data_IF_182111276857
#
_entry.id   IF_182111276857
#
_cell.length_a   1.000
_cell.length_b   1.000
_cell.length_c   1.000
_cell.angle_alpha   90.00
_cell.angle_beta   90.00
_cell.angle_gamma   90.00
#
_symmetry.space_group_name_H-M   'P 1'
#
loop_
_entity.id
_entity.type
_entity.pdbx_description
1 polymer ?
#
# COMPACT_ATOMS: atom_id res chain seq x y z
N UNK A 1 -6.59 14.35 3.90
CA UNK A 1 -6.04 13.81 4.33
C UNK A 1 -6.17 12.32 4.27
N UNK A 2 -5.30 11.17 4.02
CA UNK A 2 -5.47 10.13 4.08
C UNK A 2 -4.65 9.82 6.12
N UNK A 3 -5.63 9.10 6.41
CA UNK A 3 -4.82 8.53 7.59
C UNK A 3 -4.09 7.29 7.37
N UNK A 4 -2.64 7.93 8.01
CA UNK A 4 -1.78 7.02 8.14
C UNK A 4 -1.86 6.17 9.56
N UNK A 5 -3.33 5.43 9.03
CA UNK A 5 -3.72 4.69 10.83
C UNK A 5 -3.02 2.92 10.00
N UNK A 6 -2.02 2.77 10.84
CA UNK A 6 -1.19 1.48 11.09
C UNK A 6 -1.73 0.27 10.84
N UNK A 7 -2.76 0.89 12.65
CA UNK A 7 -3.89 -0.50 13.18
C UNK A 7 -4.85 -1.08 12.30
N UNK A 8 -4.85 -2.49 12.13
CA UNK A 8 -6.16 -3.09 11.84
C UNK A 8 -7.41 -2.85 13.20
N UNK A 9 -8.17 -2.79 12.35
CA UNK A 9 -9.54 -2.25 13.07
C UNK A 9 -9.47 -1.73 14.44
N UNK A 10 -8.72 -0.25 14.14
CA UNK A 10 -8.56 0.35 14.88
C UNK A 10 -9.68 1.50 15.95
N UNK A 11 -10.80 1.04 15.22
CA UNK A 11 -12.09 1.17 16.23
C UNK A 11 -12.34 0.41 17.14
N UNK A 12 -11.67 -1.03 17.46
CA UNK A 12 -12.12 -1.81 18.19
C UNK A 12 -13.71 -2.26 18.28
N UNK A 13 -14.22 -2.34 17.23
CA UNK A 13 -15.43 -2.12 16.67
C UNK A 13 -15.48 -3.51 15.96
N UNK A 14 -16.81 -3.60 14.90
CA UNK A 14 -16.99 -4.64 13.88
C UNK A 14 -16.01 -5.06 13.45
N UNK A 15 -15.59 -6.00 12.38
CA UNK A 15 -15.80 -7.33 13.03
C UNK A 15 -15.63 -8.03 14.65
N UNK A 16 -16.12 -8.83 15.34
CA UNK A 16 -15.47 -9.56 16.35
C UNK A 16 -15.54 -11.35 16.19
N UNK A 17 -14.50 -11.92 16.92
CA UNK A 17 -14.76 -13.46 17.10
C UNK A 17 -13.92 -13.87 18.17
N UNK A 18 -14.46 -14.73 18.06
CA UNK A 18 -13.82 -15.94 19.29
C UNK A 18 -12.27 -15.81 19.04
N UNK A 19 -11.47 -15.68 20.31
CA UNK A 19 -9.81 -16.00 19.93
C UNK A 19 -9.58 -17.32 20.46
N UNK A 20 -8.82 -17.65 19.35
CA UNK A 20 -8.81 -19.20 19.22
C UNK A 20 -9.75 -20.37 19.65
N UNK A 21 -10.83 -19.70 18.99
CA UNK A 21 -12.32 -20.70 19.41
C UNK A 21 -13.02 -20.70 21.18
N UNK A 22 -12.20 -19.99 21.74
CA UNK A 22 -12.77 -19.75 22.95
C UNK A 22 -13.63 -18.48 22.91
N UNK A 23 -15.04 -19.00 23.17
CA UNK A 23 -16.40 -18.29 23.10
C UNK A 23 -16.50 -16.87 24.70
N UNK A 24 -15.28 -17.10 25.31
CA UNK A 24 -15.34 -15.92 26.46
C UNK A 24 -14.05 -15.06 26.61
N UNK A 25 -13.43 -15.11 25.36
CA UNK A 25 -12.96 -14.41 24.77
C UNK A 25 -12.87 -13.93 23.36
N UNK A 26 -14.41 -12.95 23.18
CA UNK A 26 -14.53 -12.05 21.98
C UNK A 26 -14.03 -10.87 21.59
N UNK A 27 -12.84 -11.18 20.43
CA UNK A 27 -12.35 -9.68 20.53
C UNK A 27 -12.92 -9.34 19.50
N UNK A 28 -12.64 -7.76 19.20
CA UNK A 28 -12.02 -7.10 17.29
C UNK A 28 -11.52 -7.51 17.45
N UNK A 29 -11.94 -8.06 15.43
CA UNK A 29 -10.58 -8.77 14.88
C UNK A 29 -9.46 -7.91 14.47
N UNK A 30 -8.38 -8.94 14.55
CA UNK A 30 -6.73 -8.53 14.33
C UNK A 30 -6.20 -8.30 16.20
N UNK A 31 -6.99 -8.03 17.22
CA UNK A 31 -7.00 -7.22 18.75
C UNK A 31 -6.55 -9.22 19.59
N UNK A 32 -5.86 -9.25 20.07
CA UNK A 32 -5.48 -9.97 20.62
C UNK A 32 -5.64 -9.80 22.20
N UNK A 33 -6.25 -10.87 22.89
CA UNK A 33 -6.47 -10.66 24.27
C UNK A 33 -5.46 -10.94 25.24
N UNK A 34 -4.96 -10.69 26.38
CA UNK A 34 -4.32 -10.86 27.62
C UNK A 34 -4.23 -10.88 29.12
N UNK A 35 -4.02 -11.29 30.12
CA UNK A 35 -4.28 -11.15 31.41
C UNK A 35 -3.05 -12.04 31.96
N UNK A 36 -3.22 -11.39 33.50
CA UNK A 36 -2.25 -11.79 34.43
C UNK A 36 -2.89 -13.11 35.28
N UNK A 37 -2.29 -13.73 35.13
CA UNK A 37 -2.85 -15.46 36.34
C UNK A 37 -3.10 -14.87 37.42
N UNK A 38 -4.31 -15.51 37.96
CA UNK A 38 -4.56 -15.37 39.79
C UNK A 38 -2.66 -16.10 40.23
N UNK A 39 -2.18 -15.48 41.32
CA UNK A 39 -1.33 -16.53 41.94
C UNK A 39 -2.15 -18.21 42.95
N UNK A 40 -1.50 -18.75 42.99
CA UNK A 40 -2.31 -20.18 43.71
C UNK A 40 -2.57 -19.44 45.14
N UNK A 41 -1.89 -18.93 45.56
CA UNK A 41 -2.41 -18.36 47.00
C UNK A 41 -3.31 -16.87 46.90
N UNK A 42 -3.36 -16.25 46.01
CA UNK A 42 -4.28 -15.22 46.24
C UNK A 42 -5.67 -15.52 46.34
N UNK A 43 -6.04 -14.68 46.86
CA UNK A 43 -7.70 -14.36 46.84
C UNK A 43 -8.48 -14.47 45.67
N UNK A 44 -9.45 -15.53 45.98
CA UNK A 44 -10.74 -16.02 44.36
C UNK A 44 -11.09 -14.53 43.85
N UNK A 45 -11.38 -13.33 44.04
CA UNK A 45 -11.31 -11.79 43.58
C UNK A 45 -10.02 -11.26 42.72
N UNK A 46 -8.67 -11.79 42.88
CA UNK A 46 -7.46 -11.24 42.35
C UNK A 46 -7.50 -11.64 41.33
N UNK A 47 -7.16 -10.92 40.24
CA UNK A 47 -6.84 -11.19 38.89
C UNK A 47 -7.64 -11.96 38.92
N UNK A 48 -8.84 -12.09 38.68
CA UNK A 48 -10.15 -13.22 37.91
C UNK A 48 -9.75 -12.97 36.64
N UNK A 49 -9.49 -13.75 35.59
CA UNK A 49 -9.98 -14.00 33.67
C UNK A 49 -10.96 -12.48 33.73
N UNK A 50 -10.87 -11.77 33.12
CA UNK A 50 -11.92 -11.20 32.38
C UNK A 50 -12.66 -11.74 31.07
N UNK A 51 -14.13 -11.54 31.32
CA UNK A 51 -14.83 -11.93 30.24
C UNK A 51 -14.68 -10.80 29.14
N UNK A 52 -14.13 -10.85 28.01
CA UNK A 52 -13.77 -10.01 27.12
C UNK A 52 -15.34 -10.31 26.13
N UNK A 53 -15.89 -9.44 25.28
CA UNK A 53 -17.05 -9.74 24.90
C UNK A 53 -17.03 -8.10 23.71
N UNK A 54 -17.78 -7.92 22.60
CA UNK A 54 -18.55 -7.11 21.93
C UNK A 54 -19.59 -6.21 23.04
N UNK A 55 -20.14 -5.31 23.32
CA UNK A 55 -20.92 -4.58 23.80
C UNK A 55 -21.21 -3.11 23.47
N UNK A 56 -22.44 -2.83 23.38
CA UNK A 56 -23.19 -1.79 22.66
C UNK A 56 -23.27 -0.91 23.87
N UNK A 57 -22.46 0.05 23.58
CA UNK A 57 -22.66 1.68 24.67
C UNK A 57 -22.55 2.78 23.54
N UNK A 58 -23.73 4.04 23.89
CA UNK A 58 -24.07 5.01 22.90
C UNK A 58 -24.09 4.36 21.55
N UNK A 59 -24.98 3.62 21.25
CA UNK A 59 -25.25 3.24 20.08
C UNK A 59 -24.29 2.65 19.57
N UNK A 60 -23.06 2.86 19.86
CA UNK A 60 -21.71 1.86 19.29
C UNK A 60 -21.35 0.66 19.83
N UNK A 61 -20.93 -0.62 18.56
CA UNK A 61 -20.31 -1.06 19.26
C UNK A 61 -18.82 -0.91 19.86
N UNK A 62 -18.44 -1.51 20.84
CA UNK A 62 -17.10 -1.24 21.87
C UNK A 62 -16.51 -2.77 21.91
N UNK A 63 -15.59 -2.83 21.94
CA UNK A 63 -14.69 -4.04 23.01
C UNK A 63 -14.77 -3.76 24.77
N UNK A 64 -15.57 -4.56 25.35
CA UNK A 64 -15.62 -5.15 26.46
C UNK A 64 -14.41 -6.03 27.17
N UNK A 65 -13.81 -5.67 28.05
CA UNK A 65 -13.46 -6.41 29.49
C UNK A 65 -14.82 -6.40 30.92
N UNK A 66 -15.11 -7.26 31.01
CA UNK A 66 -15.72 -7.67 32.33
C UNK A 66 -15.27 -8.30 33.29
N UNK A 67 -15.36 -7.94 34.44
CA UNK A 67 -14.59 -8.85 35.76
C UNK A 67 -15.62 -8.49 37.16
N UNK A 68 -16.88 -9.06 37.10
CA UNK A 68 -17.35 -8.28 38.18
C UNK A 68 -17.31 -9.78 39.61
N UNK A 69 -17.38 -8.57 41.14
CA UNK A 69 -17.11 -8.83 41.82
C UNK A 69 -15.44 -9.69 41.86
N UNK A 70 -14.46 -8.70 40.99
CA UNK A 70 -12.94 -9.37 40.85
C UNK A 70 -12.25 -8.01 40.46
N UNK A 71 -10.93 -7.98 40.57
CA UNK A 71 -9.80 -7.21 39.74
C UNK A 71 -9.39 -8.18 38.70
N UNK A 72 -8.80 -7.29 38.07
CA UNK A 72 -7.94 -8.06 37.16
C UNK A 72 -6.54 -7.30 36.70
N UNK A 73 -5.92 -7.69 35.76
CA UNK A 73 -4.27 -6.77 35.41
C UNK A 73 -4.93 -7.68 33.40
N UNK A 74 -5.46 -6.55 32.79
CA UNK A 74 -5.39 -7.39 31.63
C UNK A 74 -5.67 -6.43 30.64
N UNK A 75 -5.57 -6.60 29.09
CA UNK A 75 -6.23 -6.09 28.00
C UNK A 75 -5.67 -6.45 27.11
N UNK A 76 -5.91 -5.93 25.71
CA UNK A 76 -5.39 -6.29 24.34
C UNK A 76 -4.06 -5.91 24.17
N UNK A 77 -3.86 -6.70 22.59
CA UNK A 77 -2.42 -6.38 21.90
C UNK A 77 -3.05 -6.05 20.60
N UNK A 78 -1.94 -5.44 19.92
CA UNK A 78 -1.70 -5.91 18.30
C UNK A 78 -0.74 -5.02 17.95
N UNK A 79 0.17 -6.29 17.16
CA UNK A 79 1.38 -6.24 16.34
C UNK A 79 1.28 -5.58 15.12
N UNK A 80 2.01 -4.81 14.77
CA UNK A 80 2.20 -3.96 13.59
C UNK A 80 3.74 -3.07 12.75
N UNK A 81 3.37 -3.57 11.64
CA UNK A 81 4.55 -3.24 11.24
C UNK A 81 5.18 -2.09 11.55
N UNK A 82 6.28 -1.22 11.55
CA UNK A 82 6.99 -0.05 12.10
C UNK A 82 8.74 -0.17 11.28
N UNK A 83 9.12 1.18 11.50
CA UNK A 83 10.53 1.42 11.07
C UNK A 83 11.02 1.74 12.19
N UNK A 84 12.35 1.11 12.30
CA UNK A 84 13.17 1.20 13.60
C UNK A 84 13.82 2.40 13.51
N UNK A 85 13.78 3.26 14.67
CA UNK A 85 14.33 5.11 15.02
C UNK A 85 13.02 5.62 14.57
N UNK A 86 11.81 5.30 13.94
CA UNK A 86 10.83 6.13 14.18
C UNK A 86 10.00 6.65 14.97
N UNK A 87 9.74 7.59 15.95
CA UNK A 87 8.74 7.77 17.14
C UNK A 87 7.18 7.54 16.50
N UNK A 88 6.41 6.78 17.29
CA UNK A 88 4.93 7.00 16.78
C UNK A 88 4.28 6.97 18.16
N UNK A 89 3.07 7.49 18.33
CA UNK A 89 2.10 7.80 19.05
C UNK A 89 1.03 6.98 18.88
N UNK A 90 0.50 6.48 19.74
CA UNK A 90 -0.89 5.58 20.33
C UNK A 90 -1.71 6.61 20.93
N UNK A 91 -2.83 6.36 20.56
CA UNK A 91 -3.86 7.22 21.58
C UNK A 91 -5.18 6.26 21.40
N UNK A 92 -6.28 5.67 22.61
CA UNK A 92 -7.01 5.24 22.61
C UNK A 92 -8.10 5.46 23.32
N UNK A 93 -10.13 5.42 23.25
CA UNK A 93 -10.57 5.55 23.92
C UNK A 93 -10.89 4.86 24.92
N UNK A 94 -10.87 4.96 26.21
CA UNK A 94 -11.21 4.43 27.36
C UNK A 94 -12.00 5.14 28.10
N UNK A 95 -13.24 3.69 28.70
CA UNK A 95 -13.88 4.45 30.21
C UNK A 95 -13.80 3.11 30.86
N UNK A 96 -14.26 3.28 32.13
CA UNK A 96 -14.44 2.22 33.59
C UNK A 96 -15.75 2.48 33.68
N UNK A 97 -16.26 1.44 34.22
CA UNK A 97 -17.26 1.19 35.41
C UNK A 97 -17.21 0.70 36.52
N UNK A 98 -17.47 1.09 37.80
CA UNK A 98 -17.19 0.41 38.94
C UNK A 98 -18.00 0.65 40.14
N UNK A 99 -19.20 -0.17 40.53
CA UNK A 99 -20.26 0.72 41.40
C UNK A 99 -20.36 -0.96 41.69
N UNK A 100 -20.63 -0.42 43.51
CA UNK A 100 -21.79 -1.47 44.16
C UNK A 100 -23.19 -1.59 43.71
N UNK A 101 -23.76 -0.20 42.76
CA UNK A 101 -25.14 -0.55 42.20
C UNK A 101 -25.31 -0.65 40.90
N UNK A 102 -25.97 -1.77 40.31
CA UNK A 102 -25.92 -2.17 38.95
C UNK A 102 -26.54 -0.84 38.03
N UNK A 103 -27.38 0.43 38.64
CA UNK A 103 -27.95 1.16 37.76
C UNK A 103 -26.33 1.49 36.61
N UNK A 104 -26.75 1.46 35.27
CA UNK A 104 -26.13 2.02 34.03
C UNK A 104 -25.45 3.38 34.59
N UNK A 105 -23.79 3.23 34.24
CA UNK A 105 -23.08 4.46 34.67
C UNK A 105 -23.19 4.83 36.14
N UNK A 106 -23.76 4.24 37.03
CA UNK A 106 -23.63 4.68 38.71
C UNK A 106 -22.25 4.45 38.81
N UNK A 107 -21.62 5.34 40.12
CA UNK A 107 -20.23 4.86 40.77
C UNK A 107 -20.70 5.28 42.08
N UNK A 108 -21.51 4.27 42.91
CA UNK A 108 -21.75 4.32 44.09
C UNK A 108 -20.43 3.29 44.91
N UNK A 109 -19.96 3.59 45.44
CA UNK A 109 -19.08 3.30 46.11
C UNK A 109 -17.75 2.63 44.92
N UNK A 110 -17.29 3.29 43.98
CA UNK A 110 -16.66 3.00 42.97
C UNK A 110 -15.00 2.27 43.64
N UNK A 111 -14.36 1.40 42.52
CA UNK A 111 -13.16 1.13 42.75
C UNK A 111 -12.62 1.85 41.84
N UNK A 112 -11.00 2.21 42.10
CA UNK A 112 -10.05 3.25 41.80
C UNK A 112 -9.96 1.86 40.08
N UNK A 113 -10.06 2.22 38.90
CA UNK A 113 -9.70 1.99 38.03
C UNK A 113 -8.78 2.38 36.73
N UNK A 114 -7.50 1.95 36.80
CA UNK A 114 -5.95 2.34 36.04
C UNK A 114 -5.95 1.89 34.81
N UNK A 115 -6.43 2.63 34.01
CA UNK A 115 -6.45 2.05 32.12
C UNK A 115 -5.22 3.11 31.59
N UNK A 116 -4.61 2.34 30.48
CA UNK A 116 -3.17 2.58 30.36
C UNK A 116 -2.91 2.24 28.49
N UNK A 117 -1.94 2.74 28.12
CA UNK A 117 -2.06 2.07 27.00
C UNK A 117 0.09 2.04 26.98
N UNK A 118 -0.04 0.87 25.99
CA UNK A 118 1.81 1.29 26.13
C UNK A 118 2.11 0.55 24.49
N UNK A 119 3.70 0.69 24.41
CA UNK A 119 4.26 0.61 22.99
C UNK A 119 5.61 -0.66 23.83
N UNK A 120 5.86 -1.78 22.81
CA UNK A 120 6.50 -2.81 22.79
C UNK A 120 7.65 -1.91 21.70
N UNK A 121 8.35 -1.30 22.29
CA UNK A 121 9.48 -0.89 20.53
C UNK A 121 10.13 -1.82 20.11
N UNK A 122 10.27 -3.32 20.47
CA UNK A 122 10.85 -4.38 20.11
C UNK A 122 10.03 -5.50 19.61
N UNK A 123 8.36 -5.35 19.76
CA UNK A 123 7.80 -6.13 18.98
C UNK A 123 7.20 -7.44 19.78
N UNK A 124 8.05 -6.93 21.56
CA UNK A 124 7.57 -8.20 22.39
C UNK A 124 6.32 -8.94 22.72
N UNK A 125 5.59 -9.67 22.87
CA UNK A 125 4.53 -10.08 23.43
C UNK A 125 3.64 -10.68 24.75
N UNK A 126 5.42 -10.64 25.57
CA UNK A 126 5.14 -10.71 26.70
C UNK A 126 4.39 -9.05 27.71
N UNK A 127 3.43 -9.25 28.27
CA UNK A 127 2.35 -8.24 28.65
C UNK A 127 3.22 -8.02 29.95
N UNK A 128 3.62 -8.63 30.60
CA UNK A 128 4.97 -8.27 31.90
C UNK A 128 6.18 -7.55 31.31
N UNK A 129 7.02 -7.57 30.16
CA UNK A 129 8.08 -6.88 29.87
C UNK A 129 8.53 -5.84 30.02
N UNK A 130 9.60 -5.18 31.17
CA UNK A 130 9.89 -3.91 31.60
C UNK A 130 9.89 -3.08 29.81
N UNK A 131 10.11 -3.63 28.91
CA UNK A 131 10.68 -2.49 27.79
C UNK A 131 9.11 -2.17 27.06
N UNK A 132 7.85 -2.70 27.86
CA UNK A 132 6.63 -1.94 27.34
C UNK A 132 6.90 -0.33 27.92
N UNK A 133 6.81 0.67 26.88
CA UNK A 133 6.90 2.35 27.11
C UNK A 133 5.05 2.42 27.71
N UNK A 134 4.74 2.49 28.85
CA UNK A 134 3.44 2.83 29.27
C UNK A 134 3.42 4.35 29.16
N UNK A 135 2.51 4.59 28.69
CA UNK A 135 1.30 6.06 28.91
C UNK A 135 0.99 6.36 30.64
N UNK A 136 0.34 7.22 30.65
CA UNK A 136 0.32 7.64 32.15
C UNK A 136 -1.18 6.53 32.12
N UNK A 137 -1.12 6.52 33.73
CA UNK A 137 -2.92 6.02 34.14
C UNK A 137 -3.44 7.24 34.03
N UNK A 138 -4.90 6.70 33.59
CA UNK A 138 -6.40 7.41 33.59
C UNK A 138 -7.44 6.39 34.35
N UNK A 139 -8.48 7.23 34.79
CA UNK A 139 -9.52 7.06 35.66
C UNK A 139 -10.89 7.07 34.83
N UNK A 140 -11.01 7.10 33.90
CA UNK A 140 -12.34 7.50 33.43
C UNK A 140 -13.76 6.51 33.92
N UNK A 141 -13.45 6.93 35.01
CA UNK A 141 -15.40 6.61 35.63
C UNK A 141 -16.38 6.95 34.96
N UNK A 142 -17.53 6.18 34.21
CA UNK A 142 -18.13 6.52 33.79
C UNK A 142 -18.13 7.67 32.84
N UNK A 143 -16.81 7.56 32.35
CA UNK A 143 -17.35 8.67 31.22
C UNK A 143 -16.54 8.27 30.16
N UNK A 144 -16.24 8.73 28.60
CA UNK A 144 -14.82 8.65 27.81
C UNK A 144 -13.77 9.52 27.92
N UNK A 145 -12.49 8.66 27.74
CA UNK A 145 -11.18 9.33 27.81
C UNK A 145 -10.42 9.33 27.28
N UNK A 146 -9.53 9.89 26.25
CA UNK A 146 -8.46 9.36 25.19
C UNK A 146 -7.11 9.52 26.18
N UNK A 147 -7.01 8.33 26.32
CA UNK A 147 -5.30 7.73 27.17
C UNK A 147 -4.16 8.10 25.82
N UNK A 148 -2.59 8.02 26.24
CA UNK A 148 -2.17 8.07 25.07
C UNK A 148 -0.60 7.62 25.34
N UNK A 149 0.28 7.35 24.41
CA UNK A 149 1.17 7.08 24.72
C UNK A 149 2.50 7.67 23.48
N UNK A 150 3.83 7.58 23.40
CA UNK A 150 4.91 7.50 22.66
C UNK A 150 6.02 6.99 22.69
N UNK A 151 6.10 6.08 21.96
CA UNK A 151 7.76 5.39 21.42
C UNK A 151 8.47 5.20 20.38
N UNK A 152 9.74 5.30 20.26
CA UNK A 152 10.75 5.09 19.22
C UNK A 152 10.63 3.61 19.31
N UNK A 153 10.31 2.83 17.99
CA UNK A 153 10.01 1.81 17.23
C UNK A 153 11.56 1.04 17.32
N UNK A 154 11.97 0.07 17.89
CA UNK A 154 13.75 -0.58 17.71
C UNK A 154 13.46 -1.93 16.63
N UNK A 155 12.50 -1.90 16.34
CA UNK A 155 11.97 -2.96 15.34
C UNK A 155 11.38 -2.79 14.14
N UNK A 156 11.28 -3.89 13.15
CA UNK A 156 10.18 -3.73 12.21
C UNK A 156 8.80 -3.72 12.65
N UNK A 157 8.68 -4.20 13.85
CA UNK A 157 7.82 -4.56 14.20
C UNK A 157 7.35 -4.14 15.81
N UNK A 158 6.39 -3.32 15.87
CA UNK A 158 6.15 -3.05 17.97
C UNK A 158 4.65 -3.69 17.74
N UNK A 159 4.75 -3.93 19.33
CA UNK A 159 3.14 -4.10 19.79
C UNK A 159 2.44 -3.37 20.63
N UNK A 160 1.53 -2.78 20.10
CA UNK A 160 0.92 -2.37 21.11
C UNK A 160 -0.13 -2.41 21.95
N UNK A 161 -0.16 -1.97 23.28
CA UNK A 161 -1.13 -2.87 23.97
C UNK A 161 -1.98 -1.67 24.84
N UNK A 162 -3.48 -1.88 25.44
CA UNK A 162 -4.29 -1.41 26.26
C UNK A 162 -4.06 -2.21 27.21
N UNK A 163 -4.12 -1.40 28.56
CA UNK A 163 -4.58 -2.00 30.03
C UNK A 163 -5.89 -1.63 30.91
N UNK A 164 -5.74 -2.40 31.57
CA UNK A 164 -6.54 -2.34 32.38
C UNK A 164 -6.26 -2.70 33.91
N UNK A 165 -6.60 -2.29 35.14
CA UNK A 165 -6.21 -2.78 36.28
C UNK A 165 -7.25 -2.26 37.81
N UNK A 166 -8.65 -2.58 37.77
CA UNK A 166 -9.20 -2.44 38.79
C UNK A 166 -8.26 -2.69 40.17
N UNK A 167 -8.61 -1.73 41.21
CA UNK A 167 -7.89 -1.98 42.36
C UNK A 167 -8.93 -2.51 43.67
N UNK A 168 -10.17 -2.71 43.29
CA UNK A 168 -11.30 -3.30 44.24
C UNK A 168 -12.14 -4.38 43.65
N UNK A 169 -12.38 -5.22 43.83
CA UNK A 169 -13.77 -6.30 43.30
C UNK A 169 -14.85 -5.43 43.30
N UNK A 170 -15.29 -4.38 42.89
CA UNK A 170 -16.85 -4.08 42.52
C UNK A 170 -17.60 -5.01 42.07
N UNK A 171 -18.98 -5.18 42.16
CA UNK A 171 -20.43 -5.89 41.86
C UNK A 171 -19.89 -5.68 40.18
N UNK A 172 -20.47 -3.97 40.09
CA UNK A 172 -20.33 -3.62 38.64
C UNK A 172 -18.56 -3.38 38.43
N UNK A 173 -17.98 -3.79 37.56
CA UNK A 173 -16.25 -4.12 37.03
C UNK A 173 -16.81 -4.39 35.81
N UNK A 174 -16.41 -3.24 34.71
CA UNK A 174 -16.22 -3.13 33.39
C UNK A 174 -15.12 -2.34 32.67
N UNK A 175 -14.45 -2.84 31.60
CA UNK A 175 -13.64 -1.75 30.91
C UNK A 175 -14.65 -1.63 29.09
N UNK A 176 -14.54 -0.33 29.12
CA UNK A 176 -14.85 -0.70 27.38
C UNK A 176 -13.39 0.25 26.70
N UNK A 177 -13.28 0.09 25.60
CA UNK A 177 -12.24 0.34 24.56
C UNK A 177 -12.77 0.57 23.40
N UNK A 178 -12.32 2.13 23.03
CA UNK A 178 -13.13 2.11 21.71
C UNK A 178 -11.70 3.27 20.49
N UNK A 179 -11.66 3.41 19.41
CA UNK A 179 -11.14 4.46 18.57
C UNK A 179 -9.68 4.25 18.71
N UNK A 180 -8.71 3.30 18.99
CA UNK A 180 -7.51 2.76 19.10
C UNK A 180 -6.56 3.65 17.61
N UNK A 181 -5.77 4.65 17.50
CA UNK A 181 -5.20 5.43 16.65
C UNK A 181 -3.76 5.29 16.80
N UNK A 182 -3.08 4.76 15.79
CA UNK A 182 -1.74 4.68 16.03
C UNK A 182 -0.65 5.38 14.72
N UNK A 183 -0.10 5.98 14.81
CA UNK A 183 0.86 6.95 13.72
C UNK A 183 2.14 7.42 13.92
N UNK A 184 3.16 7.24 13.38
CA UNK A 184 4.38 7.81 13.14
C UNK A 184 4.45 9.73 13.13
N UNK A 185 5.07 10.13 14.41
CA UNK A 185 5.23 11.13 14.57
C UNK A 185 6.44 12.02 14.18
N UNK A 186 6.65 13.21 13.82
CA UNK A 186 7.69 13.68 13.56
C UNK A 186 8.53 13.51 12.27
N UNK A 187 9.85 13.62 11.84
CA UNK A 187 10.18 13.29 10.88
C UNK A 187 10.46 11.70 11.16
N UNK A 188 9.79 11.13 9.53
CA UNK A 188 9.60 9.91 9.96
C UNK A 188 10.28 8.90 8.59
N UNK A 189 11.08 7.99 8.91
CA UNK A 189 11.44 7.08 7.84
C UNK A 189 10.76 6.38 7.09
N UNK A 190 9.96 6.54 5.82
CA UNK A 190 9.36 5.43 4.91
C UNK A 190 9.89 4.10 4.60
N UNK A 191 9.68 3.13 5.20
CA UNK A 191 10.13 2.05 5.44
C UNK A 191 9.02 1.52 4.12
N UNK A 192 9.56 0.31 3.28
CA UNK A 192 8.89 -0.41 2.74
C UNK A 192 9.02 -1.80 3.40
N UNK A 193 8.05 -2.16 4.69
CA UNK A 193 8.54 -3.09 5.61
C UNK A 193 8.09 -4.67 5.15
N UNK A 194 9.40 -5.48 4.39
CA UNK A 194 9.18 -6.10 4.08
C UNK A 194 9.45 -6.65 5.71
N UNK A 195 8.69 -7.17 6.41
CA UNK A 195 8.64 -8.07 7.92
C UNK A 195 8.51 -9.63 7.72
N UNK A 196 9.63 -10.34 8.34
CA UNK A 196 9.85 -11.74 8.55
C UNK A 196 10.49 -12.18 9.73
N UNK A 197 9.65 -12.82 10.64
CA UNK A 197 9.85 -12.97 12.00
C UNK A 197 11.25 -14.28 11.33
N UNK A 198 12.53 -13.65 10.64
CA UNK A 198 13.14 -15.06 10.73
C UNK A 198 13.49 -15.51 9.67
N UNK A 199 12.30 -16.75 9.85
CA UNK A 199 12.42 -17.96 9.22
C UNK A 199 10.88 -18.00 8.05
N UNK A 200 10.17 -17.30 8.52
CA UNK A 200 8.62 -17.12 7.96
C UNK A 200 8.96 -16.35 6.43
N UNK A 201 8.85 -16.65 5.35
CA UNK A 201 9.02 -15.92 3.87
C UNK A 201 7.33 -15.97 3.22
N UNK A 202 6.88 -15.19 2.03
CA UNK A 202 5.93 -15.25 1.71
C UNK A 202 6.49 -14.87 0.04
N UNK A 203 6.21 -15.88 -0.95
CA UNK A 203 6.68 -16.30 -1.80
C UNK A 203 5.13 -16.08 -2.96
N UNK A 204 5.60 -15.10 -4.14
CA UNK A 204 3.80 -14.80 -4.77
C UNK A 204 4.18 -15.14 -6.53
N UNK A 205 2.86 -15.80 -7.00
CA UNK A 205 2.78 -16.09 -7.95
C UNK A 205 1.37 -15.92 -9.23
N UNK A 206 1.42 -14.48 -10.20
CA UNK A 206 2.75 -14.34 -10.57
C UNK A 206 3.47 -12.67 -9.14
N UNK A 207 4.52 -12.61 -9.98
CA UNK A 207 5.38 -11.60 -9.31
C UNK A 207 5.09 -10.34 -9.71
N UNK A 208 4.56 -10.10 -10.56
CA UNK A 208 4.38 -8.78 -11.63
C UNK A 208 3.05 -8.78 -12.02
N UNK A 209 1.48 -9.20 -11.06
CA UNK A 209 0.42 -9.25 -11.71
C UNK A 209 -0.19 -8.15 -12.21
N UNK A 210 -1.33 -8.17 -13.21
CA UNK A 210 -1.63 -6.71 -13.67
C UNK A 210 -3.35 -6.91 -12.95
N UNK A 211 -4.13 -5.97 -12.99
CA UNK A 211 -5.31 -5.71 -12.38
C UNK A 211 -6.48 -6.83 -13.22
N UNK A 212 -7.03 -7.78 -12.25
CA UNK A 212 -7.71 -8.95 -13.18
C UNK A 212 -7.04 -10.31 -13.08
N UNK A 213 -5.67 -10.67 -12.46
CA UNK A 213 -4.59 -11.07 -12.41
C UNK A 213 -5.56 -12.19 -10.89
N UNK A 214 -5.24 -13.33 -11.18
CA UNK A 214 -5.25 -14.43 -9.85
C UNK A 214 -3.68 -14.50 -8.77
N UNK A 215 -3.38 -14.24 -7.98
CA UNK A 215 -2.16 -14.33 -7.31
C UNK A 215 -2.08 -15.60 -6.05
N UNK A 216 -1.62 -16.51 -6.53
CA UNK A 216 -1.33 -17.55 -5.14
C UNK A 216 0.06 -16.79 -4.34
N UNK A 217 -0.33 -17.02 -3.34
CA UNK A 217 0.85 -16.73 -2.12
C UNK A 217 0.96 -17.96 -1.65
N UNK A 218 2.52 -18.32 -1.48
CA UNK A 218 3.16 -19.11 -0.54
C UNK A 218 3.58 -18.96 0.22
N UNK A 219 3.57 -18.85 1.61
CA UNK A 219 4.15 -18.39 3.00
C UNK A 219 4.69 -19.80 3.22
N UNK A 220 6.54 -19.69 3.99
CA UNK A 220 6.43 -20.70 4.40
C UNK A 220 7.56 -20.63 5.41
N UNK A 221 7.63 -21.33 6.44
CA UNK A 221 8.18 -21.33 7.81
C UNK A 221 9.12 -22.76 8.38
N UNK A 222 9.72 -22.54 8.86
CA UNK A 222 10.37 -23.90 9.98
C UNK A 222 9.77 -24.08 10.80
N UNK A 223 8.97 -23.10 11.22
CA UNK A 223 8.09 -23.51 12.29
C UNK A 223 6.87 -23.71 12.08
N UNK A 224 5.85 -24.18 12.88
CA UNK A 224 4.37 -24.15 12.74
C UNK A 224 3.52 -23.16 13.17
N UNK A 225 2.97 -22.54 12.72
CA UNK A 225 2.28 -21.56 13.25
C UNK A 225 0.88 -21.40 13.08
N UNK A 226 0.07 -21.77 14.25
CA UNK A 226 -1.21 -22.17 14.48
C UNK A 226 -2.24 -20.54 14.42
N UNK A 227 -3.57 -20.70 14.13
CA UNK A 227 -4.30 -19.63 14.28
C UNK A 227 -4.36 -18.63 12.97
N UNK A 228 -3.27 -19.06 11.89
CA UNK A 228 -2.83 -18.85 10.91
C UNK A 228 -3.54 -17.81 9.75
N UNK A 229 -3.88 -17.19 9.45
CA UNK A 229 -4.64 -16.39 7.93
C UNK A 229 -3.50 -15.69 7.04
N UNK A 230 -4.19 -15.50 6.13
CA UNK A 230 -3.19 -14.34 4.79
C UNK A 230 -4.56 -12.95 5.30
N UNK A 231 -4.21 -11.67 5.06
CA UNK A 231 -4.60 -10.66 4.39
C UNK A 231 -4.16 -9.75 3.58
N UNK A 232 -5.01 -9.34 2.55
CA UNK A 232 -4.27 -8.92 1.26
C UNK A 232 -5.04 -7.42 1.25
N UNK A 233 -4.55 -6.44 1.88
CA UNK A 233 -5.41 -5.30 1.66
C UNK A 233 -4.45 -4.50 0.32
N UNK A 234 -5.49 -3.64 0.05
CA UNK A 234 -5.68 -3.20 -1.23
C UNK A 234 -5.20 -1.34 -1.24
N UNK A 235 -4.58 -1.11 -2.48
CA UNK A 235 -4.37 0.46 -2.33
C UNK A 235 -5.27 1.14 -1.79
N UNK A 236 -6.82 1.09 -1.73
CA UNK A 236 -7.81 2.17 -1.21
C UNK A 236 -8.08 2.02 0.45
N UNK A 237 -6.68 0.57 0.81
CA UNK A 237 -7.03 0.41 2.11
C UNK A 237 -8.39 -0.88 2.70
N UNK A 238 -8.99 -1.06 1.81
CA UNK A 238 -10.05 -1.79 1.85
C UNK A 238 -9.28 -3.35 1.65
N UNK A 239 -9.91 -4.28 2.26
CA UNK A 239 -9.28 -5.83 2.04
C UNK A 239 -9.88 -6.47 0.97
N UNK A 240 -9.42 -7.10 0.25
CA UNK A 240 -9.51 -8.57 -0.53
C UNK A 240 -10.19 -9.35 -0.38
N UNK A 241 -10.48 -10.38 -0.75
CA UNK A 241 -11.25 -11.93 0.05
C UNK A 241 -9.94 -12.31 -0.73
N UNK A 242 -9.58 -13.15 0.31
CA UNK A 242 -8.30 -14.32 0.71
C UNK A 242 -8.91 -15.96 0.55
N UNK A 243 -8.48 -16.72 -0.09
CA UNK A 243 -8.74 -18.20 0.20
C UNK A 243 -7.81 -18.85 0.34
N UNK A 244 -8.20 -19.51 1.56
CA UNK A 244 -6.84 -20.61 2.06
C UNK A 244 -6.83 -22.25 0.78
N UNK A 245 -5.71 -22.70 0.74
CA UNK A 245 -6.09 -23.55 0.24
C UNK A 245 -5.49 -25.00 0.07
N UNK A 246 -4.56 -24.99 1.50
CA UNK A 246 -4.29 -26.12 2.57
C UNK A 246 -2.78 -25.72 3.00
N UNK A 247 -2.62 -26.43 3.74
CA UNK A 247 -0.95 -26.18 4.12
C UNK A 247 -0.42 -27.79 3.74
N UNK A 248 0.91 -27.77 3.59
CA UNK A 248 1.64 -29.01 3.28
C UNK A 248 3.26 -28.80 3.68
N UNK A 249 3.30 -30.05 3.96
CA UNK A 249 5.37 -30.02 4.25
C UNK A 249 5.79 -29.98 3.45
N UNK A 250 7.19 -29.46 3.01
CA UNK A 250 8.52 -29.53 1.99
C UNK A 250 9.99 -29.70 3.09
N UNK A 251 10.23 -30.63 3.31
CA UNK A 251 10.93 -31.09 3.79
C UNK A 251 10.97 -30.74 4.88
N UNK A 252 11.84 -29.53 6.41
CA UNK A 252 11.77 -28.99 7.16
C UNK A 252 10.68 -28.10 7.49
N UNK A 253 9.89 -27.75 6.10
CA UNK A 253 9.32 -26.53 5.91
C UNK A 253 7.58 -26.49 6.08
N UNK A 254 6.83 -26.30 6.82
CA UNK A 254 5.49 -25.83 6.72
C UNK A 254 5.30 -24.75 5.91
N UNK A 255 4.60 -24.79 4.69
CA UNK A 255 4.00 -24.24 3.68
C UNK A 255 2.38 -23.91 3.74
N UNK A 256 1.73 -22.45 3.52
CA UNK A 256 0.39 -22.24 3.76
C UNK A 256 0.61 -21.64 2.02
N UNK A 257 -0.49 -22.24 1.83
CA UNK A 257 -0.97 -21.48 0.08
C UNK A 257 -2.36 -21.40 0.46
N UNK A 258 -2.30 -19.83 -0.12
CA UNK A 258 -3.43 -18.92 -0.27
C UNK A 258 -3.67 -18.70 -1.86
N UNK A 259 -4.92 -17.93 -2.11
CA UNK A 259 -5.03 -17.66 -3.51
C UNK A 259 -5.75 -15.83 -2.79
N UNK A 260 -5.76 -15.02 -3.97
CA UNK A 260 -6.68 -13.79 -4.27
C UNK A 260 -6.53 -13.58 -5.41
N UNK A 261 -7.64 -12.42 -5.82
CA UNK A 261 -7.73 -11.40 -6.95
C UNK A 261 -6.90 -9.99 -6.87
N UNK A 262 -6.74 -9.50 -7.62
CA UNK A 262 -6.53 -8.45 -7.70
C UNK A 262 -6.98 -7.52 -8.93
N UNK A 263 -7.77 -6.28 -8.25
CA UNK A 263 -8.84 -5.86 -9.23
C UNK A 263 -8.39 -3.89 -9.38
N UNK A 264 -7.24 -4.15 -8.82
CA UNK A 264 -7.20 -1.98 -9.22
C UNK A 264 -5.73 -2.16 -9.53
N UNK A 265 -5.26 -1.04 -9.98
CA UNK A 265 -3.42 -1.01 -9.86
C UNK A 265 -2.90 -0.19 -8.55
N UNK A 266 -2.06 -0.25 -8.33
CA UNK A 266 -1.51 -0.02 -7.40
C UNK A 266 -0.62 -1.06 -6.24
N UNK A 267 -0.22 -0.37 -4.73
CA UNK A 267 0.63 -1.41 -3.63
C UNK A 267 -0.37 -2.34 -3.04
N UNK A 268 -0.41 -3.35 -3.00
CA UNK A 268 -1.32 -3.97 -2.00
C UNK A 268 0.00 -4.80 -0.81
N UNK A 269 -0.74 -4.48 0.09
CA UNK A 269 -0.23 -5.10 1.19
C UNK A 269 -0.53 -6.61 2.07
N UNK A 270 0.53 -7.50 1.84
CA UNK A 270 -0.14 -8.74 2.15
C UNK A 270 0.43 -9.04 3.40
N UNK A 271 -0.12 -9.58 4.45
CA UNK A 271 -0.09 -10.08 5.91
C UNK A 271 -0.15 -11.34 6.22
N UNK A 272 0.87 -12.33 6.58
CA UNK A 272 0.71 -13.32 6.99
C UNK A 272 0.35 -13.32 8.76
N UNK A 273 -0.61 -13.16 9.23
CA UNK A 273 -0.79 -13.14 10.35
C UNK A 273 -1.46 -14.17 11.45
N UNK A 274 -0.86 -14.28 12.37
CA UNK A 274 -2.06 -15.30 13.51
C UNK A 274 -2.91 -14.95 14.04
N UNK A 275 -3.38 -15.30 14.87
CA UNK A 275 -4.42 -14.58 15.87
C UNK A 275 -5.05 -13.44 15.69
N UNK A 276 -6.09 -14.11 14.28
CA UNK A 276 -6.91 -13.40 13.91
C UNK A 276 -6.55 -11.94 13.49
N UNK A 277 -5.30 -11.68 12.86
CA UNK A 277 -4.33 -10.73 12.58
C UNK A 277 -4.01 -9.77 13.42
N UNK A 278 -3.95 -10.23 14.39
CA UNK A 278 -3.52 -9.47 15.70
C UNK A 278 -2.14 -9.85 15.75
N UNK A 279 -1.20 -11.02 15.66
CA UNK A 279 0.10 -10.97 15.01
C UNK A 279 0.75 -11.20 13.72
N UNK A 280 1.54 -10.58 13.87
CA UNK A 280 2.18 -10.18 12.56
C UNK A 280 3.31 -10.98 12.31
N UNK A 281 3.48 -12.16 11.72
CA UNK A 281 4.38 -12.78 11.08
C UNK A 281 5.03 -12.56 9.79
N UNK A 282 4.54 -12.28 8.70
CA UNK A 282 5.29 -11.69 7.59
C UNK A 282 4.69 -10.77 7.13
N UNK A 283 5.40 -9.74 6.16
CA UNK A 283 4.47 -8.53 4.72
C UNK A 283 5.29 -8.82 4.04
N UNK A 284 4.78 -8.68 3.03
CA UNK A 284 5.12 -8.96 1.59
C UNK A 284 4.27 -7.55 0.66
N UNK A 285 4.82 -6.40 0.41
CA UNK A 285 4.41 -5.52 -0.60
C UNK A 285 4.19 -6.03 -1.76
N UNK A 286 2.95 -6.14 -2.83
CA UNK A 286 3.41 -6.74 -4.21
C UNK A 286 2.41 -5.21 -4.77
N UNK A 287 3.57 -4.93 -5.71
CA UNK A 287 3.14 -3.71 -6.85
C UNK A 287 2.13 -4.37 -8.13
N UNK A 288 0.56 -3.98 -8.24
CA UNK A 288 0.05 -4.55 -9.26
C UNK A 288 0.15 -3.37 -10.30
N UNK A 289 -0.09 -3.48 -11.27
CA UNK A 289 0.15 -2.84 -12.55
C UNK A 289 0.00 -3.56 -13.61
N UNK A 290 -0.67 -2.54 -14.58
CA UNK A 290 -0.73 -2.59 -15.94
C UNK A 290 0.76 -2.30 -16.17
N UNK A 291 1.42 -3.58 -17.77
CA UNK A 291 1.95 -2.88 -18.27
C UNK A 291 2.62 -1.85 -19.37
N UNK A 292 2.40 -0.95 -19.14
CA UNK A 292 2.30 0.53 -19.68
C UNK A 292 3.43 0.62 -20.36
N UNK A 293 3.68 -0.25 -21.56
CA UNK A 293 4.69 0.05 -22.41
C UNK A 293 5.28 1.67 -22.49
N UNK A 294 6.56 1.80 -22.11
CA UNK A 294 6.72 3.51 -22.55
C UNK A 294 7.52 3.27 -24.21
N UNK A 295 6.73 4.07 -24.60
CA UNK A 295 6.86 4.32 -26.15
C UNK A 295 8.05 5.43 -25.79
N UNK A 296 9.02 5.27 -25.62
CA UNK A 296 10.46 6.66 -25.19
C UNK A 296 9.72 7.79 -26.25
N UNK A 297 9.41 8.95 -25.51
CA UNK A 297 9.11 9.69 -26.33
C UNK A 297 9.77 10.46 -27.97
N UNK A 298 9.06 10.16 -28.94
CA UNK A 298 9.82 10.37 -29.95
C UNK A 298 10.16 8.82 -31.31
N UNK A 299 10.46 7.56 -30.67
CA UNK A 299 10.44 6.54 -31.14
C UNK A 299 9.62 6.07 -32.12
N UNK A 300 9.57 6.02 -33.28
CA UNK A 300 8.32 5.58 -34.13
C UNK A 300 7.88 3.76 -33.95
N UNK A 301 6.63 3.58 -33.55
CA UNK A 301 6.45 1.81 -32.91
C UNK A 301 7.25 1.21 -34.32
N UNK A 302 7.50 1.47 -35.29
CA UNK A 302 8.28 0.85 -36.24
C UNK A 302 9.65 1.77 -36.77
N UNK A 303 11.12 1.13 -36.75
CA UNK A 303 11.70 2.18 -37.24
C UNK A 303 12.32 1.92 -39.10
N UNK A 304 11.59 2.74 -39.62
CA UNK A 304 11.86 2.64 -41.07
C UNK A 304 12.81 3.92 -41.27
N UNK A 305 13.21 4.42 -42.51
CA UNK A 305 13.60 4.95 -43.35
C UNK A 305 12.59 6.24 -43.80
N UNK A 306 12.82 7.52 -42.87
CA UNK A 306 11.88 8.06 -43.81
C UNK A 306 12.20 9.30 -44.29
N UNK A 307 11.72 9.71 -45.54
CA UNK A 307 12.07 10.77 -46.61
C UNK A 307 10.95 11.67 -46.84
N UNK A 308 11.22 12.56 -46.52
CA UNK A 308 10.32 13.94 -45.63
C UNK A 308 10.60 15.13 -47.72
N UNK A 309 9.55 14.87 -48.53
CA UNK A 309 9.08 16.25 -49.11
C UNK A 309 8.84 16.98 -48.73
N UNK A 310 9.83 18.19 -48.62
CA UNK A 310 9.29 19.87 -47.62
C UNK A 310 9.46 20.60 -49.17
N UNK A 311 7.99 21.06 -49.14
CA UNK A 311 7.49 22.07 -50.30
C UNK A 311 8.10 23.77 -49.98
N UNK A 312 8.07 24.56 -50.39
CA UNK A 312 8.14 26.09 -49.96
C UNK A 312 6.47 26.74 -49.74
N UNK A 313 6.76 28.01 -49.09
CA UNK A 313 5.09 28.59 -48.44
C UNK A 313 4.92 29.10 -49.67
N UNK A 314 5.66 29.04 -50.50
CA UNK A 314 4.85 29.54 -52.21
C UNK A 314 4.49 28.67 -53.10
N UNK A 315 5.10 27.18 -52.97
CA UNK A 315 4.06 26.09 -53.44
C UNK A 315 2.56 26.07 -53.69
N UNK A 316 1.94 26.67 -54.67
CA UNK A 316 0.63 26.23 -54.94
C UNK A 316 -0.28 24.22 -54.89
N UNK A 317 -1.25 24.17 -55.47
CA UNK A 317 -1.75 22.69 -55.63
C UNK A 317 -1.78 22.01 -56.50
N UNK A 318 -0.59 22.76 -57.77
CA UNK A 318 -0.25 22.02 -58.52
C UNK A 318 1.43 21.59 -58.26
N UNK A 319 2.35 21.86 -57.79
CA UNK A 319 3.55 21.90 -57.09
C UNK A 319 3.06 20.97 -55.86
N UNK A 320 1.90 20.54 -55.09
CA UNK A 320 1.41 19.36 -54.33
C UNK A 320 1.17 18.19 -54.42
N UNK A 321 0.35 18.46 -55.65
CA UNK A 321 -0.13 17.06 -56.42
C UNK A 321 1.12 17.00 -57.24
N UNK A 322 1.89 17.58 -58.10
CA UNK A 322 3.39 16.51 -58.58
C UNK A 322 4.86 16.06 -57.30
N UNK A 323 4.37 16.48 -55.96
CA UNK A 323 4.93 15.99 -54.74
C UNK A 323 4.11 14.74 -54.67
N UNK A 324 3.35 14.82 -54.95
CA UNK A 324 1.75 13.20 -54.31
C UNK A 324 2.34 12.50 -55.76
N UNK A 325 2.34 12.70 -56.65
CA UNK A 325 2.62 11.72 -57.60
C UNK A 325 4.24 11.36 -57.99
N UNK A 326 5.01 12.18 -57.53
CA UNK A 326 6.35 11.84 -57.68
C UNK A 326 6.66 10.69 -57.00
N UNK A 327 6.12 11.33 -55.10
CA UNK A 327 6.63 10.52 -53.64
C UNK A 327 5.67 9.15 -54.11
N UNK A 328 4.78 8.75 -54.71
CA UNK A 328 3.50 7.55 -54.58
C UNK A 328 4.92 6.29 -54.50
N UNK A 329 5.29 5.91 -55.41
CA UNK A 329 6.25 4.30 -55.15
C UNK A 329 7.12 4.19 -54.11
N UNK A 330 7.75 5.36 -53.67
CA UNK A 330 8.98 5.57 -52.20
C UNK A 330 8.00 6.07 -51.08
N UNK A 331 6.85 5.91 -51.54
CA UNK A 331 5.45 6.52 -49.91
C UNK A 331 6.44 7.60 -48.98
N UNK A 332 6.58 8.41 -49.51
CA UNK A 332 7.16 9.45 -48.86
C UNK A 332 6.18 11.26 -48.40
N UNK A 333 6.90 11.27 -47.60
CA UNK A 333 5.90 12.13 -46.25
C UNK A 333 5.85 13.77 -47.20
N UNK A 334 4.70 14.27 -47.44
CA UNK A 334 5.20 15.37 -48.11
C UNK A 334 4.58 16.79 -46.51
N UNK A 335 5.33 17.73 -47.10
CA UNK A 335 4.44 18.99 -46.30
C UNK A 335 5.18 20.11 -46.50
N UNK A 336 5.37 21.22 -45.51
CA UNK A 336 5.47 22.55 -45.74
C UNK A 336 6.01 23.02 -44.06
N UNK A 337 6.52 22.21 -43.19
CA UNK A 337 7.21 22.56 -42.18
C UNK A 337 8.02 21.80 -42.18
N UNK A 338 9.46 22.65 -42.16
CA UNK A 338 10.85 22.24 -41.66
C UNK A 338 11.31 21.74 -40.66
N UNK A 339 10.35 21.85 -39.37
CA UNK A 339 10.20 21.12 -38.10
C UNK A 339 9.97 19.88 -38.35
N UNK A 340 8.42 19.14 -38.99
CA UNK A 340 8.05 18.62 -38.88
C UNK A 340 9.00 17.23 -40.13
N UNK A 341 9.55 18.26 -40.83
CA UNK A 341 10.48 16.86 -41.49
C UNK A 341 11.98 16.91 -40.92
N UNK A 342 12.00 17.39 -39.70
CA UNK A 342 13.56 17.25 -38.90
C UNK A 342 12.84 16.65 -37.48
N UNK A 343 12.28 16.45 -37.09
CA UNK A 343 11.27 15.64 -35.99
C UNK A 343 11.32 14.40 -36.25
N UNK A 344 11.85 13.97 -34.79
CA UNK A 344 11.48 12.18 -34.33
C UNK A 344 12.71 11.27 -34.35
N UNK A 345 12.49 10.76 -33.60
CA UNK A 345 13.65 9.10 -33.73
C UNK A 345 13.67 8.07 -34.62
N UNK A 346 14.36 8.21 -35.89
CA UNK A 346 14.35 7.15 -37.14
C UNK A 346 15.46 6.81 -37.41
N UNK A 347 15.86 5.84 -37.57
CA UNK A 347 17.14 4.69 -38.21
C UNK A 347 17.90 6.04 -39.37
N UNK A 348 17.01 6.39 -40.38
CA UNK A 348 17.34 7.98 -41.41
C UNK A 348 16.39 8.67 -41.46
N UNK A 349 16.87 10.09 -41.79
CA UNK A 349 15.64 10.64 -41.88
C UNK A 349 16.50 11.73 -43.07
N UNK A 350 15.98 11.51 -44.20
CA UNK A 350 16.22 12.42 -45.48
C UNK A 350 14.98 13.40 -46.10
N UNK A 351 15.39 14.54 -46.00
CA UNK A 351 14.50 16.14 -46.59
C UNK A 351 15.35 16.28 -47.66
N UNK A 352 14.14 16.57 -49.00
CA UNK A 352 14.55 16.78 -50.03
C UNK A 352 13.76 18.04 -49.95
N UNK A 353 14.38 19.37 -49.98
CA UNK A 353 13.76 20.40 -49.83
C UNK A 353 13.33 20.89 -51.43
N UNK A 354 12.17 21.19 -51.64
CA UNK A 354 11.92 21.87 -53.17
C UNK A 354 12.25 23.24 -52.83
N UNK A 355 13.15 24.23 -54.09
CA UNK A 355 13.37 25.36 -53.84
C UNK A 355 13.50 25.87 -52.79
N UNK A 356 14.35 25.15 -51.85
CA UNK A 356 15.15 25.83 -50.41
C UNK A 356 14.92 27.74 -50.54
N UNK A 357 15.08 28.25 -51.94
CA UNK A 357 15.61 29.71 -51.92
C UNK A 357 14.43 30.39 -51.59
N UNK A 358 12.88 29.68 -51.48
CA UNK A 358 11.92 30.67 -51.46
C UNK A 358 11.24 29.95 -49.92
N UNK A 359 12.25 29.86 -49.45
CA UNK A 359 11.80 30.13 -47.73
C UNK A 359 12.82 31.01 -47.10
N UNK A 360 11.51 31.82 -45.97
CA UNK A 360 12.36 32.97 -44.95
C UNK A 360 13.54 33.06 -44.41
N UNK A 361 13.51 31.91 -43.92
CA UNK A 361 15.08 31.60 -43.39
C UNK A 361 15.63 30.54 -44.52
N UNK A 362 17.26 31.03 -45.01
CA UNK A 362 17.62 30.15 -46.11
C UNK A 362 17.87 28.54 -45.49
N UNK A 363 16.97 27.62 -45.80
CA UNK A 363 16.69 26.30 -45.42
C UNK A 363 17.70 25.49 -46.16
N UNK A 364 19.38 25.37 -45.45
CA UNK A 364 19.98 24.87 -45.70
C UNK A 364 20.54 23.72 -45.32
N UNK A 365 21.44 22.77 -45.61
CA UNK A 365 22.04 21.44 -45.08
C UNK A 365 22.61 21.75 -43.25
N UNK A 366 22.81 23.50 -43.28
CA UNK A 366 23.81 23.69 -42.40
C UNK A 366 22.19 24.06 -40.98
N UNK A 367 21.46 24.51 -41.21
CA UNK A 367 20.29 24.56 -40.89
C UNK A 367 19.98 23.43 -40.25
N UNK A 368 19.53 22.17 -41.23
CA UNK A 368 18.69 21.33 -40.57
C UNK A 368 20.18 20.56 -39.76
N UNK A 369 21.51 20.47 -39.87
CA UNK A 369 22.64 19.85 -39.04
C UNK A 369 22.75 20.76 -37.34
N UNK A 370 22.27 22.00 -37.71
CA UNK A 370 22.15 22.51 -35.82
C UNK A 370 20.75 22.32 -35.28
N UNK A 371 20.03 22.47 -35.92
CA UNK A 371 18.36 22.60 -35.37
C UNK A 371 18.33 21.01 -35.20
N UNK A 372 18.28 20.09 -35.92
CA UNK A 372 17.72 18.44 -36.62
C UNK A 372 18.94 17.86 -36.43
N UNK A 373 20.25 17.39 -35.65
CA UNK A 373 21.60 17.14 -35.82
C UNK A 373 20.99 15.03 -36.44
N UNK A 374 21.28 14.48 -37.55
CA UNK A 374 21.40 13.30 -37.85
C UNK A 374 20.41 13.49 -39.28
N UNK A 375 19.45 14.25 -39.77
CA UNK A 375 18.98 14.73 -40.56
C UNK A 375 19.76 14.86 -41.99
N UNK A 376 19.34 14.10 -43.15
CA UNK A 376 20.31 13.92 -44.65
C UNK A 376 19.62 15.12 -44.82
N UNK A 377 19.93 15.96 -46.13
CA UNK A 377 19.78 17.10 -46.52
C UNK A 377 19.88 17.31 -48.09
N UNK A 378 19.27 17.17 -49.01
CA UNK A 378 18.60 17.78 -50.35
C UNK A 378 17.90 18.25 -50.61
N UNK A 379 19.21 19.27 -51.56
CA UNK A 379 18.15 20.53 -52.04
C UNK A 379 17.65 20.11 -53.59
N UNK A 380 16.34 20.25 -54.19
CA UNK A 380 15.82 20.04 -55.23
C UNK A 380 15.36 21.33 -55.58
N UNK A 381 16.40 21.63 -56.77
CA UNK A 381 15.97 23.31 -57.83
C UNK A 381 15.45 22.87 -58.92
N UNK A 382 13.85 22.87 -59.23
CA UNK A 382 13.35 22.89 -59.89
C UNK A 382 12.06 24.08 -60.59
N UNK A 383 12.32 24.18 -61.62
CA UNK A 383 11.24 25.32 -62.09
C UNK A 383 9.86 25.36 -62.32
N UNK A 384 9.35 23.90 -62.73
CA UNK A 384 7.80 23.69 -63.27
C UNK A 384 7.26 22.25 -61.99
N UNK A 385 6.39 22.41 -61.70
CA UNK A 385 5.84 20.91 -60.83
C UNK A 385 6.19 19.62 -61.70
N UNK A 386 6.01 19.55 -63.02
CA UNK A 386 6.28 18.08 -63.92
C UNK A 386 8.02 18.24 -63.54
N UNK A 387 8.08 18.53 -63.29
CA UNK A 387 10.36 18.51 -63.65
C UNK A 387 10.32 18.33 -61.64
N UNK A 388 9.41 18.57 -61.14
CA UNK A 388 9.42 17.95 -59.50
C UNK A 388 9.00 16.72 -59.55
N UNK A 389 8.11 16.19 -59.99
CA UNK A 389 7.10 14.53 -60.21
C UNK A 389 8.44 14.23 -61.12
N UNK A 390 8.92 14.42 -62.07
CA UNK A 390 10.01 13.73 -62.60
C UNK A 390 11.26 13.42 -61.90
N UNK A 391 11.81 14.41 -61.37
CA UNK A 391 13.19 14.22 -60.15
C UNK A 391 12.59 13.81 -59.40
N UNK A 392 11.53 13.31 -58.60
CA UNK A 392 11.30 12.28 -57.40
C UNK A 392 11.35 11.17 -57.98
N UNK A 393 10.38 10.99 -58.95
CA UNK A 393 10.17 9.10 -59.33
C UNK A 393 12.07 8.92 -59.80
N UNK A 394 12.58 9.70 -60.35
CA UNK A 394 14.07 9.40 -60.48
C UNK A 394 14.95 9.23 -59.49
N UNK A 395 14.76 9.97 -58.15
CA UNK A 395 15.02 9.88 -57.26
C UNK A 395 14.70 8.23 -56.20
N UNK A 396 13.65 8.19 -56.53
CA UNK A 396 13.07 6.92 -55.71
C UNK A 396 13.36 5.91 -56.74
N UNK A 397 13.77 5.46 -58.01
CA UNK A 397 14.40 4.21 -58.88
C UNK A 397 15.99 4.27 -57.90
N UNK A 398 16.91 5.27 -58.22
CA UNK A 398 18.44 5.30 -57.66
C UNK A 398 18.26 4.73 -55.94
N UNK A 399 17.20 4.75 -55.37
CA UNK A 399 17.39 4.31 -53.80
C UNK A 399 17.00 3.30 -53.66
N UNK A 400 16.64 2.41 -54.48
CA UNK A 400 16.01 0.99 -54.90
C UNK A 400 17.31 0.05 -54.65
#
# INVERSE_FOLDING_TARGET
MARNEILLNGAMGKPFQPYRDDNKLITAVAWAPWWLERGKSDPDWKNRRPVFSPYTLDDTLTQQLSTPFGTHTAGLWQQVPSVAGNNYELTVEGMAWSSEDPSPGSRLEPSDVHLQVGIDPTGGLDPESPLIVWGDAAQPLSRWETVRVQAEAEAAIITVYVKSSPNLPKRQQSVFWRNAFLRPIGRHKRGVNIVGVGDTHITLTPEHPEPGDTVTVTVSSNREHKFVELLAQKPDEGLTAVQFKGTTIDGDRTLWRYIFHTDQDGLYEIRFAGDKGARLLALRLLRVARDAQLVPSGSARFSYQKVYVLLPPTADKKWFAAAARGSFDGRYTIGFSADDAGIGDFKSKHVLAVNPHHWPDVLTASWFKQHYPGVQFTAVAVSAPEDLEAWLREWANGER
#
